data_IF_990712109044
#
_entry.id   IF_990712109044
#
_cell.length_a   1.000
_cell.length_b   1.000
_cell.length_c   1.000
_cell.angle_alpha   90.00
_cell.angle_beta   90.00
_cell.angle_gamma   90.00
#
_symmetry.space_group_name_H-M   'P 1'
#
loop_
_entity.id
_entity.type
_entity.pdbx_description
1 polymer ?
#
# COMPACT_ATOMS: atom_id res chain seq x y z
N UNK A 1 19.39 -82.76 -17.74
CA UNK A 1 20.07 -81.39 -16.88
C UNK A 1 19.46 -80.36 -17.37
N UNK A 2 18.30 -79.72 -17.14
CA UNK A 2 17.79 -78.35 -17.89
C UNK A 2 18.33 -77.44 -17.21
N UNK A 3 18.84 -76.14 -17.85
CA UNK A 3 19.61 -74.90 -16.97
C UNK A 3 18.39 -73.96 -17.29
N UNK A 4 17.44 -73.68 -16.15
CA UNK A 4 16.60 -72.38 -16.31
C UNK A 4 17.05 -71.40 -16.12
N UNK A 5 17.65 -69.99 -17.63
CA UNK A 5 18.02 -68.82 -17.53
C UNK A 5 17.09 -68.27 -17.26
N UNK A 6 16.42 -67.80 -16.21
CA UNK A 6 15.66 -66.36 -15.70
C UNK A 6 16.39 -64.95 -16.26
N UNK A 7 15.51 -64.74 -17.73
CA UNK A 7 15.99 -63.58 -18.27
C UNK A 7 15.44 -62.22 -17.09
N UNK A 8 16.08 -62.05 -16.23
CA UNK A 8 15.36 -60.62 -15.46
C UNK A 8 15.55 -59.64 -16.29
N UNK A 9 14.06 -59.18 -17.01
CA UNK A 9 13.39 -58.21 -17.73
C UNK A 9 13.48 -57.35 -16.93
N UNK A 10 13.94 -56.05 -16.45
CA UNK A 10 14.02 -54.90 -16.20
C UNK A 10 12.89 -54.39 -16.62
N UNK A 11 11.77 -54.34 -16.42
CA UNK A 11 10.48 -53.32 -17.16
C UNK A 11 10.78 -51.91 -15.94
N UNK A 12 11.90 -50.88 -17.13
CA UNK A 12 11.88 -49.65 -17.08
C UNK A 12 10.61 -48.75 -17.31
N UNK A 13 9.62 -49.01 -16.21
CA UNK A 13 8.62 -48.21 -16.94
C UNK A 13 9.01 -46.80 -16.45
N UNK A 14 9.29 -46.39 -17.83
CA UNK A 14 9.61 -44.60 -18.18
C UNK A 14 8.02 -44.18 -17.37
N UNK A 15 7.87 -43.95 -16.58
CA UNK A 15 6.73 -42.75 -16.31
C UNK A 15 7.17 -41.21 -16.84
N UNK A 16 6.70 -41.41 -18.10
CA UNK A 16 7.12 -40.18 -18.92
C UNK A 16 5.76 -39.15 -18.28
N UNK A 17 5.96 -38.36 -17.14
CA UNK A 17 5.23 -37.02 -16.89
C UNK A 17 5.57 -35.84 -17.32
N UNK A 18 4.82 -35.42 -18.15
CA UNK A 18 5.51 -33.72 -18.65
C UNK A 18 6.04 -32.68 -17.73
N UNK A 19 6.95 -32.15 -17.77
CA UNK A 19 7.62 -31.76 -16.38
C UNK A 19 6.47 -30.10 -17.09
N UNK A 20 6.14 -29.67 -15.70
CA UNK A 20 5.16 -28.40 -15.38
C UNK A 20 6.13 -27.61 -15.81
N UNK A 21 5.58 -26.29 -16.74
CA UNK A 21 5.90 -25.28 -17.15
C UNK A 21 5.88 -24.17 -15.87
N UNK A 22 6.84 -23.89 -15.42
CA UNK A 22 7.09 -22.60 -14.67
C UNK A 22 6.84 -21.17 -14.72
N UNK A 23 6.54 -20.30 -14.17
CA UNK A 23 6.68 -18.87 -14.38
C UNK A 23 7.08 -18.05 -13.26
N UNK A 24 7.80 -17.71 -13.25
CA UNK A 24 7.97 -16.12 -12.03
C UNK A 24 7.54 -15.40 -12.04
N UNK A 25 6.87 -15.11 -10.68
CA UNK A 25 5.91 -13.63 -10.74
C UNK A 25 6.58 -12.93 -9.52
N UNK A 26 6.86 -11.74 -9.94
CA UNK A 26 7.60 -11.06 -9.26
C UNK A 26 6.43 -9.54 -8.36
N UNK A 27 6.47 -9.76 -6.96
CA UNK A 27 5.69 -8.60 -6.19
C UNK A 27 6.19 -7.97 -5.69
N UNK A 28 5.81 -6.78 -5.94
CA UNK A 28 6.08 -5.43 -5.57
C UNK A 28 5.83 -4.04 -5.13
N UNK A 29 6.10 -4.12 -3.60
CA UNK A 29 5.08 -2.99 -2.97
C UNK A 29 5.74 -1.78 -3.22
N UNK A 30 5.11 -0.64 -3.49
CA UNK A 30 5.73 0.66 -3.54
C UNK A 30 4.44 1.82 -2.58
N UNK A 31 5.31 2.03 -1.72
CA UNK A 31 6.40 2.12 -1.18
C UNK A 31 7.01 0.53 -0.35
N UNK A 32 7.78 0.25 0.01
CA UNK A 32 8.21 -1.33 0.22
C UNK A 32 7.32 -1.76 1.69
N UNK A 33 7.30 -0.23 2.56
CA UNK A 33 6.61 -0.27 3.67
C UNK A 33 4.79 -0.13 3.94
N UNK A 34 4.33 0.55 2.69
CA UNK A 34 2.94 1.04 2.16
C UNK A 34 1.85 -0.39 2.26
N UNK A 35 2.50 -1.49 2.12
CA UNK A 35 1.33 -2.79 2.54
C UNK A 35 1.92 -3.72 2.03
N UNK A 36 1.32 -4.68 2.23
CA UNK A 36 1.94 -6.44 1.45
C UNK A 36 0.62 -6.80 0.51
N UNK A 37 0.95 -8.03 -0.24
CA UNK A 37 0.55 -8.78 -1.00
C UNK A 37 0.29 -10.21 -0.84
N UNK A 38 -1.08 -10.38 -0.82
CA UNK A 38 -1.60 -11.85 -0.24
C UNK A 38 -0.73 -13.44 -0.79
N UNK A 39 0.36 -13.51 -1.19
CA UNK A 39 1.18 -13.93 -2.13
C UNK A 39 2.44 -14.06 -1.58
N UNK A 40 3.07 -14.93 -1.34
CA UNK A 40 4.56 -15.29 -0.43
C UNK A 40 5.32 -16.32 -1.80
N UNK A 41 4.43 -16.78 -2.70
CA UNK A 41 5.38 -17.56 -3.67
C UNK A 41 5.90 -16.50 -4.64
N UNK A 42 7.27 -17.16 -5.65
CA UNK A 42 7.37 -16.49 -6.57
C UNK A 42 7.50 -17.31 -8.30
N UNK A 43 7.19 -18.55 -7.87
CA UNK A 43 7.19 -19.43 -9.18
C UNK A 43 5.32 -20.24 -8.91
N UNK A 44 4.81 -19.89 -10.12
CA UNK A 44 3.39 -21.00 -10.57
C UNK A 44 3.70 -21.50 -11.60
N UNK A 45 2.80 -22.11 -11.92
CA UNK A 45 1.92 -22.85 -13.01
C UNK A 45 1.82 -22.50 -14.37
N UNK A 46 1.94 -22.78 -15.34
CA UNK A 46 1.68 -21.63 -16.62
C UNK A 46 0.11 -22.14 -16.79
N UNK A 47 -0.73 -21.28 -16.89
CA UNK A 47 -2.18 -21.51 -16.50
C UNK A 47 -2.62 -20.86 -15.73
N UNK A 48 -1.91 -20.88 -14.21
CA UNK A 48 -2.94 -20.46 -12.98
C UNK A 48 -3.18 -19.14 -12.85
N UNK A 49 -4.17 -19.07 -12.20
CA UNK A 49 -5.36 -17.88 -12.05
C UNK A 49 -4.66 -17.34 -10.12
N UNK A 50 -4.24 -16.69 -9.93
CA UNK A 50 -3.82 -15.83 -8.83
C UNK A 50 -4.56 -15.00 -8.47
N UNK A 51 -5.17 -14.65 -7.23
CA UNK A 51 -5.98 -14.22 -6.89
C UNK A 51 -5.26 -13.07 -5.86
N UNK A 52 -5.10 -12.29 -6.76
CA UNK A 52 -4.42 -11.05 -5.59
C UNK A 52 -5.03 -10.45 -4.90
N UNK A 53 -4.86 -9.93 -3.60
CA UNK A 53 -5.43 -8.82 -2.66
C UNK A 53 -3.82 -8.29 -2.39
N UNK A 54 -4.45 -6.99 -2.60
CA UNK A 54 -3.19 -5.68 -1.80
C UNK A 54 -3.89 -5.24 -0.45
N UNK A 55 -3.23 -5.32 0.39
CA UNK A 55 -3.05 -5.22 2.19
C UNK A 55 -2.49 -3.81 2.20
N UNK A 56 -3.28 -2.78 2.66
CA UNK A 56 -2.23 -1.30 3.01
C UNK A 56 -1.96 -1.89 4.52
N UNK A 57 -0.68 -1.48 4.95
CA UNK A 57 0.01 -1.07 6.30
C UNK A 57 -1.24 0.18 7.02
N UNK A 58 -1.06 0.07 8.10
CA UNK A 58 -1.46 0.85 8.98
C UNK A 58 -0.85 2.75 8.09
N UNK A 59 -1.92 3.15 8.46
CA UNK A 59 -1.92 4.77 7.80
C UNK A 59 -1.87 4.99 6.29
N UNK A 60 -1.64 3.53 5.65
CA UNK A 60 -1.48 3.98 4.05
C UNK A 60 -2.91 3.17 3.36
N UNK A 61 -3.37 3.99 2.14
CA UNK A 61 -4.38 3.10 1.43
C UNK A 61 -3.76 2.62 0.14
N UNK A 62 -4.42 1.07 -0.13
CA UNK A 62 -4.12 1.16 -1.71
C UNK A 62 -4.44 2.13 -3.09
N UNK A 63 -3.28 2.33 -3.89
CA UNK A 63 -3.97 3.46 -4.95
C UNK A 63 -4.31 2.10 -6.44
N UNK A 64 -3.41 1.53 -6.62
CA UNK A 64 -3.62 0.29 -7.93
C UNK A 64 -2.91 -0.57 -8.09
N UNK A 65 -2.95 -1.44 -8.68
CA UNK A 65 -2.11 -2.28 -9.65
C UNK A 65 -1.41 -1.77 -10.67
N UNK A 66 0.04 -2.21 -10.95
CA UNK A 66 0.69 -1.49 -12.63
C UNK A 66 1.85 -2.77 -12.45
N UNK A 67 2.43 -2.32 -13.32
CA UNK A 67 3.18 -3.45 -13.97
C UNK A 67 2.46 -4.65 -15.55
N UNK A 68 2.99 -5.62 -15.28
CA UNK A 68 2.22 -6.79 -16.02
C UNK A 68 0.52 -6.78 -15.75
N UNK A 69 0.33 -5.90 -14.79
CA UNK A 69 -1.53 -5.98 -14.51
C UNK A 69 -1.74 -4.56 -13.94
N UNK A 70 -2.43 -4.17 -14.42
CA UNK A 70 -2.82 -2.62 -14.29
C UNK A 70 -4.95 -2.73 -13.59
N UNK A 71 -4.89 -1.77 -12.30
CA UNK A 71 -6.31 -2.54 -12.12
C UNK A 71 -6.41 -1.15 -10.67
N UNK A 72 -7.36 -0.26 -10.35
CA UNK A 72 -7.75 0.22 -9.46
C UNK A 72 -8.49 -0.77 -8.14
N UNK A 73 -8.81 -2.33 -8.28
CA UNK A 73 -9.66 -3.07 -7.66
C UNK A 73 -8.17 -3.56 -6.75
N UNK A 74 -8.42 -3.67 -5.64
CA UNK A 74 -7.43 -4.19 -4.60
C UNK A 74 -7.83 -5.63 -4.63
N UNK A 75 -8.60 -6.00 -5.23
CA UNK A 75 -8.55 -7.76 -5.36
C UNK A 75 -8.91 -7.82 -6.43
N UNK A 76 -7.93 -8.95 -7.22
CA UNK A 76 -8.14 -8.88 -8.71
C UNK A 76 -7.53 -10.63 -9.15
N UNK A 77 -7.94 -10.83 -10.25
CA UNK A 77 -7.14 -12.23 -10.86
C UNK A 77 -5.93 -11.78 -11.62
N UNK A 78 -5.21 -12.27 -12.05
CA UNK A 78 -4.00 -12.73 -12.79
C UNK A 78 -3.76 -14.14 -12.81
N UNK A 79 -3.73 -14.25 -14.51
CA UNK A 79 -3.40 -15.24 -15.06
C UNK A 79 -1.75 -15.06 -15.55
N UNK A 80 -1.38 -16.19 -15.23
CA UNK A 80 0.03 -16.44 -15.52
C UNK A 80 0.42 -17.52 -16.80
N UNK A 81 0.40 -16.39 -17.81
CA UNK A 81 0.82 -17.04 -19.34
C UNK A 81 2.39 -17.01 -19.60
N UNK A 82 3.36 -15.87 -18.66
CA UNK A 82 4.81 -15.62 -18.86
C UNK A 82 5.19 -15.74 -17.55
N UNK A 83 6.31 -14.99 -17.38
CA UNK A 83 7.23 -14.16 -16.25
C UNK A 83 6.31 -12.95 -16.41
N UNK A 84 6.64 -12.42 -15.02
CA UNK A 84 5.45 -11.30 -14.66
C UNK A 84 6.06 -10.15 -13.46
N UNK A 85 5.66 -8.95 -13.07
CA UNK A 85 6.11 -8.14 -12.31
C UNK A 85 4.91 -7.41 -12.55
N UNK A 86 4.49 -7.44 -11.25
CA UNK A 86 3.57 -6.95 -10.80
C UNK A 86 3.75 -5.96 -9.37
N UNK A 87 2.89 -4.38 -9.35
CA UNK A 87 3.46 -3.75 -8.77
C UNK A 87 2.10 -3.03 -7.81
N UNK A 88 1.88 -3.26 -6.75
CA UNK A 88 0.75 -2.38 -5.91
C UNK A 88 1.46 -1.05 -5.07
N UNK A 89 0.46 -0.73 -5.70
CA UNK A 89 1.02 0.91 -5.26
C UNK A 89 0.08 1.65 -4.08
N UNK A 90 0.80 1.93 -3.17
CA UNK A 90 0.31 2.88 -1.97
C UNK A 90 0.34 4.04 -1.72
N UNK A 91 -0.94 4.88 -1.25
CA UNK A 91 -0.34 6.14 -0.97
C UNK A 91 -0.72 6.32 1.15
N UNK A 92 0.08 7.00 1.34
CA UNK A 92 0.09 7.68 2.74
C UNK A 92 -2.07 7.98 3.05
N UNK A 93 -2.40 7.67 3.89
CA UNK A 93 -3.75 8.66 3.77
C UNK A 93 -3.81 9.90 3.93
N UNK A 94 -5.03 10.57 3.65
CA UNK A 94 -5.15 12.16 3.62
C UNK A 94 -5.91 12.48 4.44
N UNK A 95 -6.02 13.44 5.59
CA UNK A 95 -6.70 13.86 6.47
C UNK A 95 -6.90 15.49 6.38
N UNK A 96 -8.35 15.78 6.64
CA UNK A 96 -8.99 17.18 6.37
C UNK A 96 -8.19 17.79 7.25
N UNK A 97 -8.23 19.03 7.71
CA UNK A 97 -7.93 20.22 8.59
C UNK A 97 -9.17 20.64 8.81
N UNK A 98 -10.27 20.83 9.59
CA UNK A 98 -11.39 21.76 9.67
C UNK A 98 -11.09 22.26 10.54
N UNK A 99 -11.32 23.85 10.23
CA UNK A 99 -11.38 25.28 11.21
C UNK A 99 -12.39 26.16 11.71
N UNK A 100 -12.76 26.23 12.50
CA UNK A 100 -13.85 27.46 12.37
C UNK A 100 -13.64 28.16 13.42
N UNK A 101 -14.16 29.08 13.23
CA UNK A 101 -13.66 30.67 13.72
C UNK A 101 -14.83 30.96 15.14
N UNK A 102 -14.41 31.19 16.00
CA UNK A 102 -15.59 31.90 16.94
C UNK A 102 -15.32 33.44 17.11
N UNK A 103 -15.57 34.61 16.71
CA UNK A 103 -15.25 36.05 17.13
C UNK A 103 -15.42 36.09 15.15
N UNK A 104 -13.63 37.16 15.25
CA UNK A 104 -13.75 38.36 13.95
C UNK A 104 -12.26 37.89 14.10
N UNK A 105 -11.67 37.73 12.89
CA UNK A 105 -10.49 37.21 12.28
C UNK A 105 -10.29 36.29 11.16
N UNK A 106 -9.14 36.06 10.89
CA UNK A 106 -8.74 35.05 10.05
C UNK A 106 -8.13 33.67 10.26
N UNK A 107 -7.82 32.25 9.99
CA UNK A 107 -7.05 31.40 10.24
C UNK A 107 -6.46 30.97 8.61
N UNK A 108 -5.04 31.25 8.98
CA UNK A 108 -3.86 30.82 7.74
C UNK A 108 -3.24 29.60 7.87
N UNK A 109 -3.42 28.79 6.66
CA UNK A 109 -2.25 27.40 7.24
C UNK A 109 -1.00 27.06 6.26
N UNK A 110 -0.40 26.60 7.09
CA UNK A 110 1.21 26.80 6.42
C UNK A 110 1.55 25.02 6.54
N UNK A 111 2.16 24.69 5.59
CA UNK A 111 2.85 22.92 5.83
C UNK A 111 4.47 23.38 5.98
N UNK A 112 4.59 22.52 7.36
CA UNK A 112 5.84 22.82 7.46
C UNK A 112 6.59 21.86 7.30
N UNK A 113 5.88 20.00 7.45
CA UNK A 113 6.69 19.24 7.06
C UNK A 113 5.83 18.16 6.25
N UNK A 114 5.84 17.86 4.98
CA UNK A 114 4.89 16.95 4.34
C UNK A 114 5.22 15.61 5.00
N UNK A 115 4.04 14.87 4.89
CA UNK A 115 4.06 13.28 5.62
C UNK A 115 4.47 12.37 4.46
N UNK A 116 4.32 12.65 2.82
CA UNK A 116 4.10 12.19 1.64
C UNK A 116 4.51 12.83 0.65
N UNK A 117 4.36 12.37 -0.79
CA UNK A 117 4.52 13.40 -1.85
C UNK A 117 3.43 14.28 -2.20
N UNK A 118 1.92 14.00 -1.20
CA UNK A 118 0.87 14.95 -1.48
C UNK A 118 1.00 15.36 0.30
N UNK A 119 -0.12 16.55 0.14
CA UNK A 119 -0.18 17.80 1.14
C UNK A 119 -1.12 17.00 2.09
N UNK A 120 -0.95 17.35 3.12
CA UNK A 120 -1.87 16.63 4.00
C UNK A 120 -1.82 15.14 4.69
N UNK A 121 -1.04 15.01 3.88
CA UNK A 121 -0.60 13.36 4.59
C UNK A 121 -0.47 12.98 6.12
N UNK A 122 -0.84 11.54 6.22
CA UNK A 122 -0.13 11.28 7.95
C UNK A 122 1.15 11.44 8.03
N UNK A 123 1.40 11.79 8.75
CA UNK A 123 2.89 12.35 9.43
C UNK A 123 3.00 13.77 8.94
N UNK A 124 2.42 14.44 8.12
CA UNK A 124 2.47 16.06 7.95
C UNK A 124 2.37 16.43 9.10
N UNK A 125 3.10 18.03 9.55
CA UNK A 125 3.29 18.86 10.32
C UNK A 125 2.67 20.08 9.44
N UNK A 126 1.42 20.68 10.05
CA UNK A 126 1.11 21.50 9.71
C UNK A 126 0.85 23.16 10.78
N UNK A 127 1.38 24.45 10.64
CA UNK A 127 1.08 25.53 11.05
C UNK A 127 0.31 26.00 10.80
N UNK A 128 -0.59 26.63 11.86
CA UNK A 128 -2.20 27.19 11.81
C UNK A 128 -1.82 28.45 12.85
N UNK A 129 -2.54 30.05 11.89
CA UNK A 129 -1.84 31.04 12.68
C UNK A 129 -3.60 31.79 12.62
N UNK A 130 -3.58 31.83 13.68
CA UNK A 130 -4.57 33.02 13.93
C UNK A 130 -4.31 34.79 13.30
N UNK A 131 -5.04 35.67 13.17
CA UNK A 131 -4.91 36.45 12.55
C UNK A 131 -6.34 37.42 13.09
N UNK A 132 -6.40 37.66 14.34
CA UNK A 132 -7.87 38.68 14.45
C UNK A 132 -7.77 39.97 13.91
N UNK A 133 -8.79 40.22 13.70
CA UNK A 133 -8.90 41.54 13.28
C UNK A 133 -9.00 42.48 14.55
N UNK A 134 -8.94 43.68 13.84
CA UNK A 134 -8.86 45.40 14.76
C UNK A 134 -9.77 44.97 15.82
N UNK A 135 -9.97 45.38 17.25
CA UNK A 135 -10.40 45.05 17.99
C UNK A 135 -10.66 44.02 18.85
N UNK A 136 -10.39 42.83 17.78
CA UNK A 136 -10.16 41.09 18.69
C UNK A 136 -8.87 40.59 19.15
N UNK A 137 -8.72 39.63 19.73
CA UNK A 137 -7.47 39.29 20.05
C UNK A 137 -7.58 37.63 20.34
N UNK A 138 -6.56 37.15 20.41
CA UNK A 138 -6.36 35.28 20.20
C UNK A 138 -6.63 35.19 21.16
N UNK A 139 -7.54 34.29 21.65
CA UNK A 139 -7.79 33.97 23.14
C UNK A 139 -7.18 32.08 23.16
N UNK A 140 -7.43 31.16 22.37
CA UNK A 140 -6.73 29.95 22.42
C UNK A 140 -7.34 29.02 21.01
N UNK A 141 -6.96 27.63 21.10
CA UNK A 141 -7.62 26.95 19.98
C UNK A 141 -7.92 25.65 20.88
N UNK A 142 -9.54 24.96 20.65
CA UNK A 142 -10.26 24.64 20.73
C UNK A 142 -10.23 22.99 19.76
N UNK A 143 -10.51 21.96 20.69
CA UNK A 143 -10.72 20.56 19.37
C UNK A 143 -9.28 20.00 19.41
N UNK A 144 -8.99 19.33 18.91
CA UNK A 144 -7.97 18.27 18.97
C UNK A 144 -6.79 19.16 19.55
N UNK A 145 -6.73 20.06 19.42
CA UNK A 145 -5.60 20.99 20.15
C UNK A 145 -6.04 21.78 21.68
N UNK A 146 -6.36 20.70 22.83
CA UNK A 146 -7.23 21.38 23.66
C UNK A 146 -6.04 22.41 24.42
N UNK A 147 -7.07 23.50 24.93
CA UNK A 147 -7.07 24.94 25.16
C UNK A 147 -5.20 25.52 25.09
N UNK A 148 -5.00 25.64 23.75
CA UNK A 148 -3.78 26.07 23.28
C UNK A 148 -3.92 27.47 23.02
N UNK A 149 -3.17 28.08 23.51
CA UNK A 149 -2.61 29.54 23.80
C UNK A 149 -1.56 30.00 23.01
N UNK A 150 -1.37 28.98 22.43
CA UNK A 150 0.21 29.41 21.64
C UNK A 150 -0.60 29.93 20.25
N UNK A 151 -0.02 30.80 19.74
CA UNK A 151 -0.23 31.57 18.10
C UNK A 151 1.05 32.22 17.37
N UNK A 152 1.02 31.70 16.29
CA UNK A 152 1.20 30.11 15.82
C UNK A 152 1.19 29.07 16.14
N UNK A 153 0.33 27.57 16.42
CA UNK A 153 0.46 26.25 16.45
C UNK A 153 0.79 25.83 15.40
N UNK A 154 1.34 24.58 15.89
CA UNK A 154 2.01 23.37 15.03
C UNK A 154 1.01 21.82 15.23
N UNK A 155 0.45 21.53 14.29
CA UNK A 155 -0.89 20.42 14.21
C UNK A 155 0.27 19.43 13.45
N UNK A 156 0.51 17.89 14.35
CA UNK A 156 0.45 16.67 13.53
C UNK A 156 -0.41 16.03 12.56
N UNK A 157 -0.42 15.85 11.73
CA UNK A 157 -1.63 15.27 10.77
C UNK A 157 -1.33 13.44 11.33
N UNK A 158 -2.05 13.01 12.24
CA UNK A 158 -2.15 11.82 12.65
C UNK A 158 -3.53 10.56 12.81
N UNK A 159 -4.72 11.49 11.93
CA UNK A 159 -5.71 10.99 11.90
C UNK A 159 -7.18 10.14 12.72
#
# INVERSE_FOLDING_TARGET
>A
MFKLKILFFFIYLVSCTKEPVLYQVDFVTQPVNGGSINLNSNNYNEGEILKLEAIPSENYSFDFWSGDLNSNNSLIDLVVDSDKTVFANFSKKRFEVNITIEGQGKVSKRLIKSGSKNDYSYGSIVEILASPDNGWTFVKWQGDIENNTTNPVHINIDG
#
